data_IF_461144201363
#
_entry.id   IF_461144201363
#
_cell.length_a   1.000
_cell.length_b   1.000
_cell.length_c   1.000
_cell.angle_alpha   90.00
_cell.angle_beta   90.00
_cell.angle_gamma   90.00
#
_symmetry.space_group_name_H-M   'P 1'
#
loop_
_entity.id
_entity.type
_entity.pdbx_description
1 polymer ?
#
# COMPACT_ATOMS: atom_id res chain seq x y z
N UNK A 1 -17.48 -5.82 8.32
CA UNK A 1 -16.88 -7.55 8.32
C UNK A 1 -15.42 -7.26 8.45
N UNK A 2 -15.19 -7.77 9.26
CA UNK A 2 -13.68 -8.30 9.18
C UNK A 2 -12.51 -8.25 8.13
N UNK A 3 -12.94 -9.53 7.40
CA UNK A 3 -12.43 -10.41 6.15
C UNK A 3 -12.45 -9.05 5.11
N UNK A 4 -13.59 -8.16 4.98
CA UNK A 4 -13.05 -7.39 3.52
C UNK A 4 -11.96 -6.43 3.80
N UNK A 5 -10.95 -6.11 4.29
CA UNK A 5 -10.07 -5.21 4.29
C UNK A 5 -8.89 -6.69 3.98
N UNK A 6 -8.57 -7.36 5.25
CA UNK A 6 -7.91 -8.70 4.62
C UNK A 6 -7.82 -8.90 3.26
N UNK A 7 -8.94 -8.96 3.17
CA UNK A 7 -9.08 -9.60 1.33
C UNK A 7 -8.29 -8.65 0.30
N UNK A 8 -8.63 -6.82 0.47
CA UNK A 8 -8.17 -6.27 -0.45
C UNK A 8 -6.52 -6.06 0.10
N UNK A 9 -6.16 -5.91 1.28
CA UNK A 9 -4.76 -6.15 1.70
C UNK A 9 -3.93 -7.20 1.14
N UNK A 10 -4.40 -8.65 0.74
CA UNK A 10 -4.04 -9.86 0.21
C UNK A 10 -4.17 -9.55 -1.40
N UNK A 11 -4.73 -9.07 -2.19
CA UNK A 11 -5.12 -8.44 -3.34
C UNK A 11 -3.85 -7.64 -3.81
N UNK A 12 -4.13 -6.51 -2.85
CA UNK A 12 -2.31 -5.77 -3.11
C UNK A 12 -1.25 -6.46 -3.11
N UNK A 13 -1.32 -7.11 -1.65
CA UNK A 13 0.43 -7.76 -1.17
C UNK A 13 0.79 -9.03 -2.10
N UNK A 14 -0.52 -9.54 -3.28
CA UNK A 14 -0.25 -10.89 -4.07
C UNK A 14 0.25 -9.93 -5.35
N UNK A 15 0.14 -8.44 -5.69
CA UNK A 15 -0.21 -7.92 -6.22
C UNK A 15 -0.91 -7.76 -7.88
N UNK A 16 -2.36 -8.48 -7.62
CA UNK A 16 -3.24 -8.28 -8.37
C UNK A 16 -4.37 -7.25 -8.65
N UNK A 17 -3.95 -6.40 -8.19
CA UNK A 17 -4.67 -4.79 -8.23
C UNK A 17 -2.90 -4.18 -7.60
N UNK A 18 -3.43 -2.72 -7.97
CA UNK A 18 -2.94 -1.81 -7.74
C UNK A 18 -3.21 -0.25 -7.56
N UNK A 19 -2.86 0.48 -7.08
CA UNK A 19 -3.42 1.61 -6.52
C UNK A 19 -2.79 2.99 -8.18
N UNK A 20 -3.93 3.26 -8.74
CA UNK A 20 -3.60 4.50 -9.80
C UNK A 20 -4.35 5.81 -8.87
N UNK A 21 -3.20 6.72 -8.48
CA UNK A 21 -4.02 7.66 -7.67
C UNK A 21 -4.70 7.22 -6.76
N UNK A 22 -6.39 7.54 -6.52
CA UNK A 22 -7.57 7.37 -5.97
C UNK A 22 -8.04 6.40 -6.46
N UNK A 23 -7.95 5.68 -7.37
CA UNK A 23 -8.82 4.38 -7.99
C UNK A 23 -7.73 3.22 -7.86
N UNK A 24 -8.29 2.13 -7.53
CA UNK A 24 -8.14 0.54 -7.37
C UNK A 24 -8.39 0.14 -9.04
N UNK A 25 -6.88 0.14 -9.47
CA UNK A 25 -6.90 -0.95 -11.05
C UNK A 25 -6.35 -2.37 -11.24
N UNK A 26 -6.94 -3.35 -11.65
CA UNK A 26 -6.55 -4.53 -11.38
C UNK A 26 -4.91 -4.64 -12.52
N UNK A 27 -4.32 -5.41 -11.99
CA UNK A 27 -2.79 -5.55 -12.81
C UNK A 27 -2.67 -6.62 -13.72
N UNK A 28 -2.18 -6.60 -15.12
CA UNK A 28 -2.66 -7.69 -16.28
C UNK A 28 -2.09 -9.42 -15.53
N UNK A 29 -1.56 -9.26 -14.50
CA UNK A 29 -1.43 -10.57 -13.64
C UNK A 29 -3.09 -11.06 -13.05
N UNK A 30 -3.79 -10.00 -12.52
CA UNK A 30 -4.73 -10.07 -11.77
C UNK A 30 -6.13 -10.75 -13.32
N UNK A 31 -6.43 -9.77 -13.83
CA UNK A 31 -6.87 -9.98 -15.20
C UNK A 31 -6.98 -11.44 -16.01
N UNK A 32 -5.32 -11.74 -15.89
CA UNK A 32 -5.09 -13.29 -16.61
C UNK A 32 -5.30 -14.38 -15.42
N UNK A 33 -5.35 -14.31 -14.36
CA UNK A 33 -5.56 -14.66 -13.75
C UNK A 33 -7.27 -15.47 -13.42
N UNK A 34 -8.33 -13.91 -13.74
CA UNK A 34 -9.90 -14.20 -13.28
C UNK A 34 -10.13 -14.61 -15.19
N UNK A 35 -9.43 -14.75 -16.31
CA UNK A 35 -9.26 -15.51 -17.55
C UNK A 35 -9.06 -17.10 -17.53
N UNK A 36 -8.44 -16.91 -16.65
CA UNK A 36 -7.87 -18.66 -16.34
C UNK A 36 -8.67 -19.60 -15.55
N UNK A 37 -9.25 -18.68 -14.39
CA UNK A 37 -10.26 -19.38 -13.09
C UNK A 37 -11.48 -19.62 -13.76
N UNK A 38 -12.12 -21.25 -13.83
CA UNK A 38 -13.33 -21.62 -14.04
C UNK A 38 -14.55 -20.72 -13.79
N UNK A 39 -15.36 -20.73 -14.67
CA UNK A 39 -16.72 -19.69 -14.48
C UNK A 39 -17.55 -20.01 -13.18
N UNK A 40 -17.48 -20.69 -12.72
CA UNK A 40 -17.68 -20.83 -11.12
C UNK A 40 -17.55 -20.15 -9.84
N UNK A 41 -16.10 -20.67 -9.91
CA UNK A 41 -15.13 -19.98 -8.94
C UNK A 41 -14.98 -18.51 -8.47
N UNK A 42 -15.40 -17.77 -10.18
CA UNK A 42 -15.69 -16.48 -10.52
C UNK A 42 -16.70 -15.83 -10.18
N UNK A 43 -17.57 -17.15 -9.72
CA UNK A 43 -19.49 -16.42 -9.23
C UNK A 43 -19.07 -16.03 -7.72
N UNK A 44 -20.17 -14.67 -8.00
CA UNK A 44 -20.34 -14.17 -6.54
C UNK A 44 -21.35 -14.86 -6.02
N UNK A 45 -22.37 -15.71 -6.65
CA UNK A 45 -23.77 -16.23 -6.11
C UNK A 45 -22.89 -17.57 -5.53
N UNK A 46 -21.93 -18.61 -6.20
CA UNK A 46 -20.98 -19.20 -5.39
C UNK A 46 -20.67 -19.68 -3.74
N UNK A 47 -19.59 -18.06 -3.94
CA UNK A 47 -19.07 -17.31 -2.68
C UNK A 47 -20.49 -17.29 -1.51
N UNK A 48 -21.58 -16.36 -2.18
CA UNK A 48 -22.38 -16.38 -1.24
C UNK A 48 -23.29 -17.69 -0.82
N UNK A 49 -23.55 -18.44 -1.36
CA UNK A 49 -23.60 -19.96 -1.65
C UNK A 49 -22.82 -20.38 -0.03
N UNK A 50 -21.55 -20.54 0.08
CA UNK A 50 -20.52 -20.42 0.87
C UNK A 50 -20.75 -19.96 2.48
N UNK A 51 -20.35 -18.80 2.30
CA UNK A 51 -20.86 -18.06 3.22
C UNK A 51 -21.86 -18.16 3.75
N UNK A 52 -22.99 -18.69 3.64
CA UNK A 52 -24.38 -18.80 4.27
C UNK A 52 -24.56 -20.27 4.49
N UNK A 53 -23.80 -21.40 3.80
CA UNK A 53 -23.18 -22.50 4.84
C UNK A 53 -22.71 -22.54 5.75
N UNK A 54 -21.29 -21.95 5.48
CA UNK A 54 -20.85 -21.47 7.27
C UNK A 54 -21.24 -20.91 8.47
N UNK A 55 -22.38 -20.21 7.87
CA UNK A 55 -23.29 -19.29 8.76
C UNK A 55 -24.11 -20.38 9.66
N UNK A 56 -24.88 -21.55 8.53
CA UNK A 56 -25.81 -22.64 8.97
C UNK A 56 -24.82 -23.89 9.99
N UNK A 57 -23.62 -23.77 9.80
CA UNK A 57 -22.63 -24.89 10.42
C UNK A 57 -22.74 -24.05 11.84
N UNK A 58 -22.22 -22.62 11.80
CA UNK A 58 -21.88 -21.74 12.83
C UNK A 58 -23.26 -22.05 14.06
N UNK A 59 -24.49 -22.41 13.41
CA UNK A 59 -25.44 -22.49 14.00
C UNK A 59 -26.04 -23.76 14.20
N UNK A 60 -24.80 -24.94 14.20
CA UNK A 60 -25.38 -26.56 14.37
C UNK A 60 -26.52 -27.02 13.18
N UNK A 61 -26.64 -26.34 12.40
CA UNK A 61 -27.67 -26.84 11.14
C UNK A 61 -27.51 -27.49 10.23
N UNK A 62 -26.09 -27.16 10.03
CA UNK A 62 -25.31 -28.21 8.80
C UNK A 62 -23.73 -28.91 9.62
N UNK A 63 -23.73 -29.82 8.93
CA UNK A 63 -22.65 -30.45 9.37
C UNK A 63 -21.30 -30.40 8.73
N UNK A 64 -20.39 -29.51 9.63
CA UNK A 64 -19.22 -29.19 9.48
C UNK A 64 -17.88 -30.08 8.34
N UNK A 65 -18.27 -31.35 8.59
CA UNK A 65 -17.28 -32.86 8.08
C UNK A 65 -17.90 -33.24 6.27
N UNK A 66 -19.21 -33.10 6.12
CA UNK A 66 -19.63 -33.10 5.01
C UNK A 66 -19.41 -31.61 4.24
N UNK A 67 -19.33 -30.76 4.71
CA UNK A 67 -19.38 -29.29 3.87
C UNK A 67 -17.49 -29.71 3.57
N UNK A 68 -16.78 -30.03 4.38
CA UNK A 68 -15.27 -29.64 4.27
C UNK A 68 -14.83 -31.18 2.94
N UNK A 69 -15.43 -31.85 3.23
CA UNK A 69 -15.50 -33.41 1.95
C UNK A 69 -16.18 -32.81 0.46
N UNK A 70 -17.19 -31.97 0.67
CA UNK A 70 -17.45 -31.00 -0.43
C UNK A 70 -16.54 -30.31 -1.17
N UNK A 71 -16.42 -29.71 -0.26
CA UNK A 71 -14.87 -29.05 -0.91
C UNK A 71 -13.64 -29.23 -1.52
N UNK A 72 -13.84 -30.34 -0.84
CA UNK A 72 -12.10 -31.06 -1.06
C UNK A 72 -12.60 -32.01 -2.53
N UNK A 73 -13.62 -32.58 -2.53
CA UNK A 73 -14.31 -32.88 -4.02
C UNK A 73 -14.21 -32.77 -4.92
N UNK A 74 -14.40 -30.85 -4.57
CA UNK A 74 -15.04 -29.89 -5.35
C UNK A 74 -13.18 -29.20 -5.99
N UNK A 75 -12.53 -29.22 -4.88
CA UNK A 75 -11.32 -28.75 -5.40
C UNK A 75 -10.43 -29.72 -6.38
N UNK A 76 -10.78 -31.22 -5.87
CA UNK A 76 -10.13 -32.06 -6.92
C UNK A 76 -10.28 -32.43 -8.46
N UNK A 77 -11.61 -31.78 -8.69
CA UNK A 77 -12.42 -31.83 -10.02
C UNK A 77 -11.56 -30.88 -10.43
N UNK A 78 -11.65 -29.70 -9.78
CA UNK A 78 -11.19 -28.14 -10.35
C UNK A 78 -9.52 -28.44 -10.91
N UNK A 79 -8.73 -28.98 -9.93
CA UNK A 79 -7.75 -28.92 -10.38
C UNK A 79 -6.71 -29.82 -11.60
N UNK A 80 -8.14 -30.88 -11.74
CA UNK A 80 -8.65 -32.12 -12.62
C UNK A 80 -8.66 -31.95 -13.86
N UNK A 81 -9.63 -30.55 -13.96
CA UNK A 81 -10.18 -29.44 -15.10
C UNK A 81 -8.51 -28.92 -15.69
N UNK A 82 -7.72 -28.08 -14.76
CA UNK A 82 -7.20 -26.88 -15.06
C UNK A 82 -5.79 -27.69 -15.71
N UNK A 83 -5.64 -29.16 -14.80
CA UNK A 83 -4.28 -29.93 -15.76
C UNK A 83 -4.44 -30.39 -16.65
N UNK A 84 -5.62 -31.21 -16.99
CA UNK A 84 -5.80 -31.23 -18.12
C UNK A 84 -6.22 -30.28 -19.13
N UNK A 85 -6.19 -28.87 -19.03
CA UNK A 85 -6.49 -27.82 -20.10
C UNK A 85 -5.15 -27.19 -20.38
N UNK A 86 -4.69 -26.71 -21.96
CA UNK A 86 -4.07 -26.19 -22.36
C UNK A 86 -3.87 -25.08 -22.33
N UNK A 87 -4.68 -24.29 -21.05
CA UNK A 87 -4.09 -22.39 -21.11
C UNK A 87 -2.88 -22.43 -20.06
N UNK A 88 -2.19 -21.35 -20.90
CA UNK A 88 -1.17 -20.88 -20.18
C UNK A 88 -1.18 -19.63 -19.39
N UNK A 89 -0.71 -19.58 -18.36
CA UNK A 89 -0.57 -18.26 -17.84
C UNK A 89 1.28 -17.65 -18.19
N UNK A 90 1.54 -16.56 -18.84
CA UNK A 90 2.30 -15.96 -18.68
C UNK A 90 2.86 -14.82 -18.15
N UNK A 91 3.94 -14.12 -17.57
CA UNK A 91 4.62 -13.37 -17.11
C UNK A 91 4.54 -11.99 -17.79
N UNK A 92 3.74 -10.90 -17.71
CA UNK A 92 4.31 -9.78 -18.56
C UNK A 92 5.11 -9.00 -17.96
N UNK A 93 5.36 -9.00 -16.55
CA UNK A 93 6.03 -8.57 -16.20
C UNK A 93 7.51 -8.75 -15.75
N UNK A 94 7.81 -9.61 -17.11
CA UNK A 94 9.37 -10.31 -17.01
C UNK A 94 10.31 -9.66 -17.40
N UNK A 95 11.67 -9.33 -16.55
CA UNK A 95 12.93 -8.25 -16.71
C UNK A 95 13.56 -9.69 -17.15
N UNK A 96 15.29 -8.54 -17.71
CA UNK A 96 15.96 -9.23 -18.42
C UNK A 96 16.91 -9.43 -16.75
N UNK A 97 16.83 -8.79 -15.58
CA UNK A 97 18.02 -8.97 -14.51
C UNK A 97 17.34 -10.97 -14.04
N UNK A 98 18.47 -11.36 -13.40
CA UNK A 98 18.47 -12.93 -12.82
C UNK A 98 18.33 -12.46 -11.29
N UNK A 99 17.76 -13.25 -10.73
CA UNK A 99 17.34 -13.75 -9.36
C UNK A 99 18.81 -14.45 -9.15
N UNK A 100 19.43 -13.43 -7.59
CA UNK A 100 20.71 -14.18 -7.44
C UNK A 100 20.81 -15.19 -6.87
N UNK A 101 19.61 -15.62 -6.24
CA UNK A 101 19.37 -17.12 -5.80
C UNK A 101 19.66 -18.34 -6.08
N UNK A 102 18.16 -18.14 -7.52
CA UNK A 102 17.94 -19.07 -8.24
C UNK A 102 18.21 -18.87 -9.98
N UNK A 103 18.40 -18.02 -10.33
CA UNK A 103 19.25 -17.71 -11.29
C UNK A 103 17.65 -17.55 -12.55
N UNK A 104 16.80 -17.84 -12.19
CA UNK A 104 15.34 -17.13 -12.95
C UNK A 104 15.59 -15.78 -13.36
N UNK A 105 14.63 -15.15 -13.93
CA UNK A 105 14.36 -13.84 -14.38
C UNK A 105 12.94 -13.58 -12.93
N UNK A 106 13.66 -12.02 -12.68
CA UNK A 106 13.07 -11.43 -12.13
C UNK A 106 11.51 -10.84 -12.73
N UNK A 107 10.28 -10.71 -11.81
CA UNK A 107 9.70 -10.23 -12.44
C UNK A 107 9.40 -8.51 -11.80
N UNK A 108 9.28 -7.40 -12.37
CA UNK A 108 9.18 -5.80 -11.83
C UNK A 108 7.32 -6.00 -11.24
N UNK A 109 7.55 -5.38 -10.27
CA UNK A 109 5.87 -5.12 -9.37
C UNK A 109 5.65 -3.83 -9.11
N UNK A 110 4.74 -3.14 -8.94
CA UNK A 110 4.16 -2.06 -8.00
C UNK A 110 3.81 -2.85 -6.73
N UNK A 111 4.89 -2.26 -6.28
CA UNK A 111 3.99 -2.40 -4.27
C UNK A 111 3.37 -0.91 -3.94
N UNK A 112 3.03 -1.00 -2.88
CA UNK A 112 2.20 0.47 -1.77
C UNK A 112 3.44 1.29 -1.85
N UNK A 113 4.69 1.38 -1.55
CA UNK A 113 5.42 2.15 -1.52
C UNK A 113 6.13 2.50 -2.92
N UNK A 114 6.35 2.15 -3.58
CA UNK A 114 6.79 2.16 -5.03
C UNK A 114 7.10 0.79 -6.17
N UNK A 115 7.86 0.56 -6.71
CA UNK A 115 8.86 -1.13 -7.80
C UNK A 115 9.58 -0.98 -6.87
N UNK A 116 9.43 -2.61 -7.25
CA UNK A 116 10.24 -3.84 -6.84
C UNK A 116 10.85 -5.02 -7.99
N UNK A 117 11.66 -5.51 -7.74
CA UNK A 117 11.78 -6.97 -8.34
C UNK A 117 11.63 -7.98 -7.40
N UNK A 118 10.87 -8.72 -7.89
CA UNK A 118 10.19 -10.10 -6.90
C UNK A 118 10.57 -11.35 -8.18
N UNK A 119 11.30 -12.52 -7.03
CA UNK A 119 11.50 -13.89 -7.91
C UNK A 119 10.57 -14.13 -8.61
N UNK A 120 10.10 -14.88 -9.45
CA UNK A 120 8.95 -15.75 -10.10
C UNK A 120 8.82 -16.99 -9.33
N UNK A 121 9.93 -17.68 -8.86
CA UNK A 121 9.53 -18.35 -8.13
C UNK A 121 9.31 -17.97 -6.71
N UNK A 122 7.97 -18.64 -6.25
CA UNK A 122 7.49 -18.41 -5.08
C UNK A 122 8.41 -19.43 -3.79
N UNK A 123 9.01 -19.91 -4.25
CA UNK A 123 9.68 -20.87 -3.14
C UNK A 123 11.24 -20.03 -2.98
N UNK A 124 12.08 -19.41 -3.89
CA UNK A 124 13.29 -18.14 -3.46
C UNK A 124 12.46 -17.18 -2.82
N UNK A 125 11.63 -16.72 -3.11
CA UNK A 125 11.12 -15.34 -2.10
C UNK A 125 11.93 -14.34 -2.67
N UNK A 126 12.90 -14.42 -3.23
CA UNK A 126 14.02 -13.03 -3.11
C UNK A 126 13.12 -11.60 -3.79
N UNK A 127 13.08 -10.96 -3.25
CA UNK A 127 12.77 -9.26 -3.34
C UNK A 127 14.14 -7.94 -3.15
N UNK A 128 13.75 -7.27 -4.43
CA UNK A 128 14.60 -6.39 -4.24
C UNK A 128 13.81 -5.11 -4.48
N UNK A 129 14.11 -3.53 -3.41
CA UNK A 129 13.62 -2.49 -3.93
C UNK A 129 14.03 -1.43 -4.66
N UNK A 130 13.53 -1.23 -6.14
CA UNK A 130 14.01 -0.71 -7.37
C UNK A 130 13.57 0.86 -7.05
N UNK A 131 12.28 1.06 -6.39
CA UNK A 131 12.30 2.66 -6.03
C UNK A 131 11.21 2.79 -5.04
N UNK A 132 11.40 3.50 -4.17
CA UNK A 132 10.41 4.10 -3.09
C UNK A 132 9.73 5.50 -3.16
N UNK A 133 8.74 5.74 -2.86
CA UNK A 133 8.01 7.19 -3.34
C UNK A 133 8.48 7.56 -1.39
N UNK A 134 9.17 8.54 -1.45
CA UNK A 134 9.65 9.21 -0.07
C UNK A 134 8.89 10.05 0.14
N UNK A 135 8.70 10.98 1.56
CA UNK A 135 8.45 12.04 1.84
C UNK A 135 8.97 13.00 1.42
N UNK A 136 10.27 12.84 0.65
CA UNK A 136 11.06 14.37 0.32
C UNK A 136 10.41 15.36 -0.57
N UNK A 137 10.48 16.72 -0.35
CA UNK A 137 9.81 17.63 -1.68
C UNK A 137 10.68 17.74 -2.51
N UNK A 138 10.34 17.82 -3.29
CA UNK A 138 11.02 18.69 -4.80
C UNK A 138 11.33 20.08 -3.85
N UNK A 139 12.64 20.79 -4.12
CA UNK A 139 12.71 22.39 -4.11
C UNK A 139 12.09 23.27 -4.83
N UNK A 140 11.91 22.48 -6.38
CA UNK A 140 11.30 23.67 -7.35
C UNK A 140 10.09 23.39 -7.49
N UNK A 141 9.27 22.25 -7.22
CA UNK A 141 7.88 21.81 -7.54
C UNK A 141 7.09 22.04 -5.92
N UNK A 142 7.27 21.56 -5.12
CA UNK A 142 7.31 20.60 -3.94
C UNK A 142 6.14 19.24 -3.98
N UNK A 143 6.21 18.85 -4.64
CA UNK A 143 5.86 17.60 -4.99
C UNK A 143 6.83 16.54 -4.68
N UNK A 144 6.26 15.27 -4.03
CA UNK A 144 7.17 13.91 -3.61
C UNK A 144 8.17 13.54 -4.79
N UNK A 145 9.22 13.17 -3.68
CA UNK A 145 10.21 12.56 -4.82
C UNK A 145 10.00 11.05 -4.48
N UNK A 146 10.84 10.35 -5.79
CA UNK A 146 11.26 8.80 -6.01
C UNK A 146 12.16 8.91 -5.77
N UNK A 147 12.78 7.93 -4.75
CA UNK A 147 14.25 7.67 -4.26
C UNK A 147 14.44 5.95 -5.09
N UNK A 148 15.51 5.92 -5.75
CA UNK A 148 15.73 5.25 -6.57
C UNK A 148 16.88 4.65 -7.10
N UNK A 149 17.39 3.70 -6.85
CA UNK A 149 18.81 3.14 -6.45
C UNK A 149 19.63 2.47 -5.58
N UNK A 150 21.04 1.96 -5.27
CA UNK A 150 21.20 1.56 -4.20
C UNK A 150 22.60 1.96 -3.72
N UNK A 151 22.31 1.82 -2.37
CA UNK A 151 23.31 2.22 -1.34
C UNK A 151 23.39 3.93 -1.26
N UNK A 152 24.84 4.57 -1.32
CA UNK A 152 24.77 6.19 -1.37
C UNK A 152 24.36 6.37 -2.38
N UNK A 153 24.48 6.04 -3.73
CA UNK A 153 24.46 6.34 -5.18
C UNK A 153 22.49 6.44 -5.27
N UNK A 154 22.05 6.27 -4.50
CA UNK A 154 20.44 7.11 -4.39
C UNK A 154 20.33 8.08 -5.19
N UNK A 155 19.06 8.20 -6.13
CA UNK A 155 18.77 9.29 -6.56
C UNK A 155 17.25 9.56 -6.17
N UNK A 156 16.74 11.08 -5.86
CA UNK A 156 15.54 11.47 -5.86
C UNK A 156 15.17 11.89 -7.11
N UNK A 157 13.79 11.68 -7.73
CA UNK A 157 13.67 12.18 -8.69
C UNK A 157 12.31 12.37 -8.53
N UNK A 158 11.85 13.68 -9.12
CA UNK A 158 10.43 14.40 -9.60
C UNK A 158 9.92 14.39 -10.37
N UNK A 159 8.73 14.28 -10.53
CA UNK A 159 7.59 14.61 -11.50
C UNK A 159 8.25 15.77 -12.58
N UNK A 160 8.46 16.47 -12.28
CA UNK A 160 9.10 17.92 -13.17
C UNK A 160 9.75 17.74 -13.24
N UNK A 161 11.18 16.74 -12.84
CA UNK A 161 12.35 16.77 -13.84
C UNK A 161 13.41 16.69 -12.83
N UNK A 162 13.27 17.43 -11.57
CA UNK A 162 14.40 17.59 -11.35
C UNK A 162 15.12 16.38 -10.86
N UNK A 163 16.43 16.20 -10.35
CA UNK A 163 16.90 15.21 -10.12
C UNK A 163 17.82 15.51 -8.25
N UNK A 164 18.62 15.01 -7.68
CA UNK A 164 19.14 14.81 -6.48
C UNK A 164 19.72 13.94 -6.11
N UNK A 165 21.31 13.66 -5.97
CA UNK A 165 21.69 12.52 -5.19
C UNK A 165 21.34 12.59 -4.17
N UNK A 166 20.96 11.18 -3.19
CA UNK A 166 20.79 11.15 -1.87
C UNK A 166 22.67 11.86 -0.49
N UNK A 167 22.89 11.64 -1.26
CA UNK A 167 24.38 12.65 -0.73
C UNK A 167 23.88 14.17 -0.55
N UNK A 168 23.91 14.77 -1.84
CA UNK A 168 23.26 15.82 -1.75
C UNK A 168 22.07 16.52 -1.40
N UNK A 169 21.45 15.52 -1.29
CA UNK A 169 20.09 15.86 -0.40
C UNK A 169 19.96 15.79 1.10
N UNK A 170 20.56 14.99 1.79
CA UNK A 170 21.09 14.95 3.37
C UNK A 170 22.13 16.25 3.20
N UNK A 171 23.07 16.63 2.62
CA UNK A 171 23.94 17.91 2.95
C UNK A 171 22.84 19.27 2.76
N UNK A 172 22.12 19.27 1.60
CA UNK A 172 21.11 20.39 1.49
C UNK A 172 19.95 20.39 2.59
N UNK A 173 19.51 19.16 3.10
CA UNK A 173 18.77 19.12 4.47
C UNK A 173 19.38 19.55 6.37
N UNK A 174 21.09 19.23 6.06
CA UNK A 174 22.07 19.73 7.16
C UNK A 174 21.79 21.07 6.93
N UNK A 175 21.80 21.65 5.72
CA UNK A 175 21.86 23.31 5.83
C UNK A 175 20.65 23.87 6.00
N UNK A 176 19.40 23.43 5.42
CA UNK A 176 18.45 23.77 5.76
C UNK A 176 17.69 23.65 7.23
N UNK A 177 17.88 22.41 7.72
CA UNK A 177 17.86 22.29 9.15
C UNK A 177 18.43 23.34 10.05
N UNK A 178 19.53 23.69 9.93
CA UNK A 178 19.93 25.06 10.43
C UNK A 178 19.53 26.33 10.48
N UNK A 179 18.28 26.40 9.50
CA UNK A 179 18.24 27.85 9.13
C UNK A 179 16.38 28.10 8.73
N UNK A 180 15.57 26.92 8.59
CA UNK A 180 14.37 26.63 8.19
C UNK A 180 13.52 25.81 8.84
N UNK A 181 13.76 24.63 9.06
CA UNK A 181 12.51 23.41 9.26
C UNK A 181 12.70 23.12 11.17
N UNK A 182 11.32 24.63 11.45
CA UNK A 182 10.81 24.15 12.83
C UNK A 182 10.34 22.72 13.04
N UNK A 183 10.67 21.97 14.14
CA UNK A 183 9.89 20.72 14.06
C UNK A 183 8.16 20.90 14.38
N UNK A 184 7.53 20.76 13.55
CA UNK A 184 5.90 20.93 13.58
C UNK A 184 5.42 21.00 15.13
N UNK A 185 6.01 19.94 16.00
CA UNK A 185 5.79 19.90 17.29
C UNK A 185 6.62 21.67 18.39
N UNK A 186 7.89 21.73 17.76
CA UNK A 186 8.66 23.17 18.04
C UNK A 186 7.73 23.83 17.69
N UNK A 187 6.89 24.68 16.82
CA UNK A 187 6.20 25.63 16.59
C UNK A 187 4.84 25.54 17.04
N UNK A 188 3.99 24.50 17.24
CA UNK A 188 2.89 24.67 18.28
C UNK A 188 3.39 24.75 19.49
N UNK A 189 4.40 24.34 20.22
CA UNK A 189 5.03 24.49 21.46
C UNK A 189 5.22 26.14 21.51
N UNK A 190 5.71 26.83 20.40
CA UNK A 190 5.93 27.88 20.36
C UNK A 190 4.83 29.04 20.34
N UNK A 191 3.94 28.49 19.50
CA UNK A 191 2.44 28.90 19.70
C UNK A 191 1.72 28.70 20.81
N UNK A 192 1.93 27.60 21.48
CA UNK A 192 1.18 27.95 22.50
C UNK A 192 2.00 28.52 23.62
N UNK A 193 3.32 28.77 23.18
CA UNK A 193 3.80 29.87 24.75
C UNK A 193 3.04 31.31 24.26
N UNK A 194 3.28 31.66 22.81
CA UNK A 194 2.79 32.70 22.71
C UNK A 194 1.04 33.05 23.00
N UNK A 195 0.33 32.10 23.31
CA UNK A 195 -0.64 32.31 23.67
C UNK A 195 -1.01 32.31 25.38
N UNK A 196 -0.10 31.96 25.75
CA UNK A 196 0.26 32.02 27.54
C UNK A 196 0.80 33.37 27.95
N UNK A 197 1.65 34.35 26.95
CA UNK A 197 1.98 35.48 27.17
C UNK A 197 1.48 36.29 26.49
N UNK A 198 0.35 36.72 27.15
CA UNK A 198 -0.87 37.81 26.50
C UNK A 198 -1.92 37.38 25.74
N UNK A 199 -2.79 37.82 26.62
CA UNK A 199 -4.55 38.01 25.99
C UNK A 199 -4.47 39.38 26.23
N UNK A 200 -4.01 39.89 24.76
CA UNK A 200 -4.98 40.96 24.19
C UNK A 200 -6.12 41.82 24.67
N UNK A 201 -6.23 42.48 25.04
CA UNK A 201 -7.61 43.13 26.00
C UNK A 201 -7.99 43.10 27.48
N UNK A 202 -6.92 43.68 28.22
CA UNK A 202 -7.15 43.90 29.77
C UNK A 202 -7.64 44.92 29.46
N UNK A 203 -7.50 46.19 28.72
CA UNK A 203 -8.95 47.50 28.36
C UNK A 203 -10.69 47.03 28.73
N UNK A 204 -10.78 46.20 28.06
CA UNK A 204 -12.70 45.37 28.48
C UNK A 204 -12.82 44.97 29.13
N UNK A 205 -11.74 44.14 29.80
CA UNK A 205 -12.07 43.57 31.26
C UNK A 205 -12.15 44.72 32.49
N UNK A 206 -11.24 45.34 32.14
CA UNK A 206 -10.98 46.28 33.43
C UNK A 206 -12.41 46.94 33.37
N UNK A 207 -12.77 47.70 32.04
CA UNK A 207 -14.24 48.46 32.22
C UNK A 207 -15.35 47.83 32.14
N UNK A 208 -15.43 46.64 32.24
CA UNK A 208 -16.37 45.58 32.48
C UNK A 208 -16.52 45.21 34.05
N UNK A 209 -15.23 45.41 34.84
CA UNK A 209 -15.23 44.66 36.06
C UNK A 209 -16.01 46.17 36.84
N UNK A 210 -16.33 47.43 36.07
CA UNK A 210 -16.11 48.45 37.29
C UNK A 210 -17.68 48.90 36.78
N UNK A 211 -17.95 47.97 35.89
CA UNK A 211 -19.87 47.92 36.00
C UNK A 211 -20.16 47.20 37.30
N UNK A 212 -20.70 48.11 38.26
CA UNK A 212 -21.54 46.98 38.97
C UNK A 212 -22.94 46.78 38.56
N UNK A 213 -22.98 45.14 37.55
CA UNK A 213 -24.18 45.03 37.25
C UNK A 213 -24.88 43.87 38.58
N UNK A 214 -26.03 43.84 39.32
CA UNK A 214 -26.93 43.35 40.18
C UNK A 214 -27.05 41.95 39.44
N UNK A 215 -26.37 41.06 40.67
CA UNK A 215 -26.80 40.13 40.28
C UNK A 215 -27.95 39.08 39.94
#
# INVERSE_FOLDING_TARGET
>A
PATRADIIEKLFSSFYMERNGKEIVPTSKGIQLIGLVPSELKSPELTAKWEQQLSEISKGREDRQRFIQGIRSYATQLVSEVSGSGRTYRHDNMTRAKCPECGKFLLQVKGKRGEMLVCQDRECGYRQGISVQSNARCPQCHKKMKLQGEGEQKIFTCACGYREKLSAFTKRKEQEGSKGSYNKREVNHYLQKQQKDAPLNTALADALAKLNLPK
#
